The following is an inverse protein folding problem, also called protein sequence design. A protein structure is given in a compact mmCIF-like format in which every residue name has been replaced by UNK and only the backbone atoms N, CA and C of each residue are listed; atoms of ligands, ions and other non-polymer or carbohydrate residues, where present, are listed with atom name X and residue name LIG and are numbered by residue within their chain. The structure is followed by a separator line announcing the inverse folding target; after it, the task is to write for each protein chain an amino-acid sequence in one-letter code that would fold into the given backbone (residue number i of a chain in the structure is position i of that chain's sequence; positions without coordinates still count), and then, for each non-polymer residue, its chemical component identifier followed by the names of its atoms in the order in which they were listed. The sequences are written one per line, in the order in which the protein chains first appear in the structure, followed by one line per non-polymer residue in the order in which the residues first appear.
data_IF_225906837665
#
_entry.id   IF_225906837665
#
_cell.length_a   1.000
_cell.length_b   1.000
_cell.length_c   1.000
_cell.angle_alpha   90.00
_cell.angle_beta   90.00
_cell.angle_gamma   90.00
#
_symmetry.space_group_name_H-M   'P 1'
#
loop_
_entity.id
_entity.type
_entity.pdbx_description
1 polymer ?
#
# COMPACT_ATOMS: atom_id res chain seq x y z
N UNK A 1 -4.23 -57.04 17.85
CA UNK A 1 -3.51 -56.68 17.39
C UNK A 1 -3.31 -55.24 16.31
N UNK A 2 -3.42 -54.14 16.93
CA UNK A 2 -3.12 -53.25 15.99
C UNK A 2 -2.34 -52.73 14.70
N UNK A 3 -2.54 -52.78 13.47
CA UNK A 3 -1.62 -52.81 12.34
C UNK A 3 -1.81 -51.18 12.10
N UNK A 4 -0.21 -50.72 12.71
CA UNK A 4 0.67 -49.63 12.44
C UNK A 4 0.45 -49.65 10.48
N UNK A 5 -0.24 -49.00 9.88
CA UNK A 5 0.01 -48.56 8.60
C UNK A 5 0.85 -47.51 8.50
N UNK A 6 1.96 -48.05 8.00
CA UNK A 6 2.86 -46.84 8.18
C UNK A 6 2.52 -45.94 6.70
N UNK A 7 2.18 -44.80 6.98
CA UNK A 7 2.24 -43.78 5.72
C UNK A 7 3.31 -43.95 4.97
N UNK A 8 3.49 -44.40 3.74
CA UNK A 8 3.96 -44.40 2.80
C UNK A 8 4.18 -43.20 1.98
N UNK A 9 4.84 -41.88 2.20
CA UNK A 9 4.14 -40.55 1.82
C UNK A 9 4.87 -40.43 0.70
N UNK A 10 4.57 -40.60 -0.75
CA UNK A 10 5.18 -40.62 -2.02
C UNK A 10 5.94 -39.29 -2.26
N UNK A 11 7.19 -39.29 -2.44
CA UNK A 11 8.50 -38.06 -2.71
C UNK A 11 7.50 -37.25 -3.55
N UNK A 12 6.98 -37.73 -4.41
CA UNK A 12 5.95 -36.38 -5.32
C UNK A 12 5.13 -35.40 -4.42
N UNK A 13 4.60 -36.13 -3.25
CA UNK A 13 3.72 -35.46 -2.62
C UNK A 13 4.69 -34.20 -1.30
N UNK A 14 5.46 -34.81 -1.03
CA UNK A 14 6.26 -33.45 -0.23
C UNK A 14 7.12 -32.59 -0.98
N UNK A 15 7.33 -32.97 -2.32
CA UNK A 15 8.15 -31.96 -3.52
C UNK A 15 7.12 -31.24 -4.06
N UNK A 16 5.34 -31.44 -4.39
CA UNK A 16 4.15 -30.46 -4.25
C UNK A 16 4.12 -29.37 -2.94
N UNK A 17 4.34 -30.08 -1.74
CA UNK A 17 4.17 -29.34 -0.72
C UNK A 17 4.82 -28.46 -0.60
N UNK A 18 6.17 -28.50 -0.47
CA UNK A 18 7.78 -27.24 -0.36
C UNK A 18 7.21 -26.38 -1.62
N UNK A 19 6.87 -26.62 -2.92
CA UNK A 19 6.88 -25.54 -4.45
C UNK A 19 5.89 -24.75 -3.29
N UNK A 20 4.63 -25.05 -3.31
CA UNK A 20 3.50 -24.50 -2.79
C UNK A 20 3.65 -23.88 -1.37
N UNK A 21 4.72 -24.16 -0.73
CA UNK A 21 4.62 -23.28 0.54
C UNK A 21 5.80 -21.94 0.33
N UNK A 22 6.85 -22.64 -0.94
CA UNK A 22 7.43 -21.02 -1.53
C UNK A 22 6.91 -20.20 -2.61
N UNK A 23 5.41 -20.74 -3.15
CA UNK A 23 4.81 -19.59 -3.53
C UNK A 23 4.32 -18.96 -2.78
N UNK A 24 3.48 -19.53 -1.50
CA UNK A 24 3.11 -19.05 -0.59
C UNK A 24 4.03 -17.98 0.13
N UNK A 25 4.87 -18.55 0.46
CA UNK A 25 5.91 -17.16 0.53
C UNK A 25 6.53 -16.04 0.19
N UNK A 26 6.63 -16.18 -1.53
CA UNK A 26 6.58 -15.70 -2.02
C UNK A 26 5.58 -14.35 -2.68
N UNK A 27 4.45 -14.77 -2.58
CA UNK A 27 3.27 -14.09 -2.24
C UNK A 27 2.96 -13.04 -1.38
N UNK A 28 3.65 -13.35 -0.13
CA UNK A 28 3.60 -12.26 1.10
C UNK A 28 4.89 -11.52 1.23
N UNK A 29 5.88 -11.89 0.28
CA UNK A 29 7.13 -11.02 0.33
C UNK A 29 6.83 -9.92 -1.25
N UNK A 30 6.16 -9.62 -1.43
CA UNK A 30 5.36 -9.52 -2.91
C UNK A 30 5.56 -7.21 -1.69
N UNK A 31 5.96 -6.66 -2.30
CA UNK A 31 5.44 -5.37 -1.93
C UNK A 31 4.18 -4.84 -2.27
N UNK A 32 3.57 -4.50 -1.27
CA UNK A 32 1.99 -3.99 -1.47
C UNK A 32 2.14 -2.90 -2.05
N UNK A 33 0.39 -2.16 -2.78
CA UNK A 33 0.80 -1.35 -3.95
C UNK A 33 0.92 -0.25 -3.43
N UNK A 34 1.31 0.18 -2.05
CA UNK A 34 1.51 1.25 -1.93
C UNK A 34 3.12 1.80 -2.23
N UNK A 35 3.86 0.24 -2.18
CA UNK A 35 5.18 0.23 -2.58
C UNK A 35 5.78 -0.20 -3.77
N UNK A 36 5.09 -0.73 -4.82
CA UNK A 36 5.49 -1.24 -5.99
C UNK A 36 5.82 -0.58 -6.63
N UNK A 37 6.93 -0.99 -6.50
CA UNK A 37 8.14 -0.44 -7.24
C UNK A 37 7.85 -0.28 -9.69
N UNK A 38 7.87 1.08 -9.88
CA UNK A 38 7.53 1.61 -10.92
C UNK A 38 6.38 1.73 -11.46
N UNK A 39 5.37 1.79 -10.30
CA UNK A 39 3.74 2.15 -10.17
C UNK A 39 3.89 3.51 -9.44
N UNK A 40 3.69 4.53 -10.20
CA UNK A 40 3.27 5.56 -8.78
C UNK A 40 1.68 5.98 -9.08
N UNK A 41 1.19 5.85 -7.81
CA UNK A 41 -0.24 6.53 -7.99
C UNK A 41 -0.71 7.45 -7.78
N UNK A 42 -1.52 8.74 -8.72
CA UNK A 42 -1.45 9.99 -8.50
C UNK A 42 -3.20 10.14 -8.29
N UNK A 43 -3.54 10.61 -6.81
CA UNK A 43 -4.69 11.09 -6.45
C UNK A 43 -4.81 12.87 -6.81
N UNK A 44 -5.85 13.10 -6.94
CA UNK A 44 -6.04 14.71 -7.35
C UNK A 44 -7.14 15.34 -6.35
N UNK A 45 -6.64 16.36 -6.22
CA UNK A 45 -7.74 17.34 -5.43
C UNK A 45 -7.92 18.94 -5.68
N UNK A 46 -9.21 18.96 -5.68
CA UNK A 46 -8.97 20.63 -5.51
C UNK A 46 -9.13 21.49 -4.75
N UNK A 47 -8.89 22.62 -4.21
CA UNK A 47 -9.23 23.36 -3.04
C UNK A 47 -8.82 24.93 -3.30
N UNK A 48 -9.97 25.97 -2.92
CA UNK A 48 -9.57 27.07 -3.05
C UNK A 48 -8.56 27.81 -2.73
N UNK A 49 -7.81 28.77 -3.25
CA UNK A 49 -6.20 29.67 -2.84
C UNK A 49 -7.44 30.30 -1.35
N UNK A 50 -6.29 30.33 -0.29
CA UNK A 50 -6.29 30.37 1.00
C UNK A 50 -7.12 29.55 2.23
N UNK A 51 -7.59 28.33 1.37
CA UNK A 51 -8.35 26.80 2.27
C UNK A 51 -7.20 26.06 2.73
N UNK A 52 -7.32 25.47 3.92
CA UNK A 52 -6.74 24.60 4.41
C UNK A 52 -7.15 22.98 3.52
N UNK A 53 -6.06 22.23 3.05
CA UNK A 53 -6.52 21.23 2.65
C UNK A 53 -6.71 20.10 3.73
N UNK A 54 -8.05 19.66 3.73
CA UNK A 54 -8.43 18.39 5.02
C UNK A 54 -7.69 16.91 3.82
N UNK A 55 -6.80 16.79 4.18
CA UNK A 55 -6.58 15.78 3.39
C UNK A 55 -6.66 14.21 4.26
N UNK A 56 -7.76 13.51 4.33
CA UNK A 56 -8.43 12.25 4.97
C UNK A 56 -7.75 10.87 3.93
N UNK A 57 -6.99 10.23 4.60
CA UNK A 57 -6.85 8.66 4.55
C UNK A 57 -8.18 8.06 3.80
N UNK A 58 -8.83 8.05 4.54
CA UNK A 58 -10.18 7.36 4.06
C UNK A 58 -11.05 7.33 2.60
N UNK A 59 -10.54 8.89 2.35
CA UNK A 59 -10.90 9.21 0.57
C UNK A 59 -10.26 8.62 -0.56
N UNK A 60 -8.77 7.92 -0.24
CA UNK A 60 -7.95 7.35 -1.24
C UNK A 60 -7.78 5.71 -0.88
N UNK A 61 -8.23 5.53 0.21
CA UNK A 61 -7.25 4.29 0.70
C UNK A 61 -8.36 3.47 1.59
N UNK A 62 -8.83 1.94 1.31
CA UNK A 62 -9.84 1.27 1.81
C UNK A 62 -9.04 0.71 3.37
N UNK A 63 -10.04 1.42 4.24
CA UNK A 63 -9.75 -0.02 5.60
C UNK A 63 -9.90 -1.08 6.11
N UNK A 64 -10.18 -1.78 4.86
CA UNK A 64 -10.29 -3.10 4.60
C UNK A 64 -8.64 -3.80 4.11
N UNK A 65 -7.91 -2.89 3.80
CA UNK A 65 -6.78 -3.10 3.07
C UNK A 65 -5.46 -2.71 3.75
N UNK A 66 -5.60 -1.26 4.35
CA UNK A 66 -4.78 -0.55 4.91
C UNK A 66 -5.40 -0.04 6.90
N UNK A 67 -4.42 -0.08 7.59
CA UNK A 67 -4.41 1.27 8.72
C UNK A 67 -4.58 2.28 8.27
N UNK A 68 -5.77 2.86 8.13
CA UNK A 68 -5.55 4.45 7.90
C UNK A 68 -5.16 4.76 8.92
N UNK A 69 -5.18 5.14 10.11
CA UNK A 69 -4.32 5.71 10.93
C UNK A 69 -2.61 5.34 10.60
N UNK A 70 -2.49 4.75 10.10
CA UNK A 70 -0.90 5.18 9.88
C UNK A 70 0.01 5.67 8.39
N UNK A 71 -1.12 6.55 7.69
CA UNK A 71 -1.03 7.39 6.84
C UNK A 71 -0.74 9.09 7.44
N UNK A 72 0.13 9.54 6.85
CA UNK A 72 0.54 11.05 7.20
C UNK A 72 1.08 11.64 5.41
N UNK A 73 0.46 12.55 5.59
CA UNK A 73 0.78 13.66 3.94
C UNK A 73 1.62 14.80 4.54
N UNK A 74 2.83 15.18 3.62
CA UNK A 74 3.40 16.18 4.11
C UNK A 74 2.91 17.70 3.43
N UNK A 75 2.12 18.14 3.83
CA UNK A 75 1.69 19.11 3.27
C UNK A 75 2.70 20.47 2.96
N UNK A 76 4.26 20.22 3.69
CA UNK A 76 4.85 21.35 4.88
C UNK A 76 5.33 22.29 3.04
N UNK A 77 5.24 21.93 2.20
CA UNK A 77 5.77 22.50 1.02
C UNK A 77 4.35 23.07 0.13
N UNK A 78 3.45 22.91 -0.13
CA UNK A 78 1.96 23.33 -0.74
C UNK A 78 1.96 24.65 0.07
N UNK A 79 1.70 25.47 -0.20
CA UNK A 79 0.93 26.90 -0.19
C UNK A 79 -0.70 27.09 -1.50
N UNK A 80 -0.88 27.16 -0.23
CA UNK A 80 -2.55 27.16 -0.28
C UNK A 80 -2.85 28.72 -0.95
N UNK A 81 -1.96 29.62 -0.41
CA UNK A 81 -2.58 31.23 -1.05
C UNK A 81 -2.54 31.01 -2.51
N UNK A 82 -1.45 30.45 -3.31
CA UNK A 82 -0.87 30.72 -4.32
C UNK A 82 -1.60 29.57 -4.66
N UNK A 83 -2.58 30.43 -6.34
CA UNK A 83 -2.68 29.59 -7.40
C UNK A 83 -1.85 28.75 -7.88
N UNK A 84 -2.38 26.85 -8.41
CA UNK A 84 -1.16 26.18 -8.87
C UNK A 84 -1.36 25.14 -8.61
N UNK A 85 -0.50 24.39 -8.86
CA UNK A 85 -0.53 22.38 -8.68
C UNK A 85 0.54 22.26 -7.94
N UNK A 86 0.42 21.39 -6.74
CA UNK A 86 1.18 21.10 -5.83
C UNK A 86 1.14 19.64 -5.48
N UNK A 87 2.56 18.81 -5.36
CA UNK A 87 2.15 17.59 -5.25
C UNK A 87 2.64 17.36 -3.42
N UNK A 88 1.56 16.34 -2.67
CA UNK A 88 2.25 16.07 -1.76
C UNK A 88 2.39 14.63 -1.88
N UNK A 89 3.68 13.68 -0.73
CA UNK A 89 4.37 12.93 -0.64
C UNK A 89 3.14 11.90 0.15
N UNK A 90 2.42 10.92 -0.47
CA UNK A 90 2.60 9.63 0.53
C UNK A 90 3.06 9.10 1.85
N UNK A 91 2.93 9.30 2.76
CA UNK A 91 3.64 8.31 3.54
C UNK A 91 2.76 7.54 4.53
N UNK A 92 3.04 5.90 4.93
CA UNK A 92 2.88 4.68 5.21
C UNK A 92 3.33 4.31 6.05
N UNK A 93 3.21 4.43 7.99
CA UNK A 93 4.06 3.81 8.97
C UNK A 93 5.17 4.11 8.91
N UNK A 94 5.56 5.82 8.68
CA UNK A 94 7.17 6.40 8.69
C UNK A 94 7.87 5.79 7.26
N UNK A 95 7.72 5.26 6.64
CA UNK A 95 8.01 5.22 4.79
C UNK A 95 7.46 6.05 4.03
N UNK A 96 7.75 6.72 3.29
CA UNK A 96 7.57 7.15 1.71
C UNK A 96 6.79 6.24 1.17
N UNK A 97 5.59 6.06 0.15
CA UNK A 97 4.91 5.54 -0.60
C UNK A 97 5.48 6.17 -1.99
N UNK A 98 4.77 5.13 -3.14
CA UNK A 98 4.77 5.74 -4.63
C UNK A 98 3.63 6.60 -4.51
N UNK A 99 2.80 6.74 -3.42
CA UNK A 99 1.28 7.49 -4.10
C UNK A 99 1.92 8.90 -3.46
N UNK A 100 1.10 9.98 -4.65
CA UNK A 100 0.70 11.38 -4.30
C UNK A 100 -0.29 11.99 -4.49
N UNK A 101 -0.38 12.96 -3.60
CA UNK A 101 -1.73 13.77 -4.04
C UNK A 101 -1.08 14.76 -4.52
N UNK A 102 -1.78 14.96 -6.37
CA UNK A 102 -1.91 16.07 -6.72
C UNK A 102 -2.87 17.28 -6.56
N UNK A 103 -2.56 18.50 -5.59
CA UNK A 103 -3.60 19.76 -4.87
C UNK A 103 -3.34 20.49 -5.70
N UNK A 104 -4.51 20.81 -6.34
CA UNK A 104 -4.98 22.41 -7.96
C UNK A 104 -5.84 23.27 -6.39
N UNK A 105 -5.02 24.39 -6.60
CA UNK A 105 -5.16 25.53 -5.95
C UNK A 105 -5.48 26.23 -6.42
N UNK A 106 -6.81 26.92 -6.49
CA UNK A 106 -7.77 27.92 -7.68
C UNK A 106 -8.45 29.45 -7.42
#
# INVERSE_FOLDING_TARGET
MKKHRKLQIPVFTLTALAAMAVLLLWSRLQPGELFRKNIQTTYYETISAGEEPELDAADYFSEEEYDLTKFSFDVTNCDTQTPGEYEIPVWYDGKETNCIIKLTVE
#
